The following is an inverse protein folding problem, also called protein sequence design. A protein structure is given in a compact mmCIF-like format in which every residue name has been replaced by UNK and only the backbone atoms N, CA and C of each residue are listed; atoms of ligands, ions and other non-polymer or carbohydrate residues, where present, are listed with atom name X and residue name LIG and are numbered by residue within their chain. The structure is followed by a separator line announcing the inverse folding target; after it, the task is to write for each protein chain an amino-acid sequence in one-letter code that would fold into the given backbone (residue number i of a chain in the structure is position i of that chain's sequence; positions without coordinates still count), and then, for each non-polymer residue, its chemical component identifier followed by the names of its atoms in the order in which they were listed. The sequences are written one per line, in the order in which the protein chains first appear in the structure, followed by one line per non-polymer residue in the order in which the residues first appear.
data_IF_064182937566
#
_entry.id   IF_064182937566
#
_cell.length_a   1.000
_cell.length_b   1.000
_cell.length_c   1.000
_cell.angle_alpha   90.00
_cell.angle_beta   90.00
_cell.angle_gamma   90.00
#
_symmetry.space_group_name_H-M   'P 1'
#
loop_
_entity.id
_entity.type
_entity.pdbx_description
1 polymer ?
#
# COMPACT_ATOMS: atom_id res chain seq x y z
N UNK A 1 -23.21 24.62 -16.19
CA UNK A 1 -23.07 23.42 -17.11
C UNK A 1 -22.69 21.87 -15.72
N UNK A 2 -23.40 21.09 -16.00
CA UNK A 2 -23.07 19.95 -15.47
C UNK A 2 -22.20 18.89 -15.40
N UNK A 3 -21.32 19.07 -14.80
CA UNK A 3 -20.28 17.90 -14.60
C UNK A 3 -20.03 16.97 -13.32
N UNK A 4 -21.48 16.64 -13.14
CA UNK A 4 -21.46 15.81 -12.34
C UNK A 4 -22.15 14.56 -12.84
N UNK A 5 -21.83 13.31 -12.65
CA UNK A 5 -22.53 11.62 -13.05
C UNK A 5 -21.54 11.40 -14.31
N UNK A 6 -20.37 11.26 -14.59
CA UNK A 6 -19.57 10.06 -15.23
C UNK A 6 -18.85 9.00 -14.77
N UNK A 7 -18.43 9.02 -13.45
CA UNK A 7 -17.93 8.31 -12.52
C UNK A 7 -18.39 7.50 -11.90
N UNK A 8 -19.70 7.24 -12.07
CA UNK A 8 -20.89 6.60 -11.21
C UNK A 8 -21.11 5.55 -12.31
N UNK A 9 -20.98 5.70 -13.72
CA UNK A 9 -21.02 4.54 -14.79
C UNK A 9 -19.78 3.45 -14.93
N UNK A 10 -19.14 3.12 -13.89
CA UNK A 10 -17.84 2.38 -13.76
C UNK A 10 -18.43 1.00 -13.49
N UNK A 11 -18.03 0.38 -14.13
CA UNK A 11 -18.43 -1.31 -14.02
C UNK A 11 -17.28 -1.63 -12.38
N UNK A 12 -18.50 -2.34 -11.44
CA UNK A 12 -17.68 -2.66 -10.63
C UNK A 12 -16.79 -4.00 -10.71
N UNK A 13 -15.36 -3.86 -9.29
CA UNK A 13 -15.01 -5.24 -9.84
C UNK A 13 -15.38 -6.37 -9.88
N UNK A 14 -16.32 -6.77 -9.10
CA UNK A 14 -17.39 -7.45 -9.24
C UNK A 14 -18.26 -8.46 -10.60
N UNK A 15 -18.35 -7.45 -11.28
CA UNK A 15 -19.20 -7.13 -12.45
C UNK A 15 -17.96 -7.30 -13.80
N UNK A 16 -16.85 -6.93 -13.63
CA UNK A 16 -15.79 -6.83 -14.76
C UNK A 16 -14.85 -8.49 -14.65
N UNK A 17 -15.04 -8.94 -13.14
CA UNK A 17 -14.79 -9.94 -13.01
C UNK A 17 -15.91 -11.00 -12.82
N UNK A 18 -16.91 -11.03 -13.00
CA UNK A 18 -17.91 -11.62 -13.46
C UNK A 18 -18.02 -12.39 -14.77
N UNK A 19 -17.49 -14.00 -14.95
CA UNK A 19 -16.75 -14.47 -15.85
C UNK A 19 -15.73 -14.94 -15.87
N UNK A 20 -14.66 -14.13 -15.10
CA UNK A 20 -13.19 -14.78 -15.21
C UNK A 20 -13.13 -15.86 -13.58
N UNK A 21 -13.21 -17.18 -14.25
CA UNK A 21 -12.85 -18.30 -13.24
C UNK A 21 -11.65 -17.79 -12.74
N UNK A 22 -11.60 -17.18 -11.61
CA UNK A 22 -10.32 -16.46 -10.70
C UNK A 22 -9.89 -17.62 -9.51
N UNK A 23 -10.05 -19.17 -10.33
CA UNK A 23 -9.45 -20.42 -9.77
C UNK A 23 -8.25 -20.78 -9.97
N UNK A 24 -7.20 -20.18 -10.16
CA UNK A 24 -5.58 -19.86 -10.96
C UNK A 24 -4.82 -18.41 -10.47
N UNK A 25 -4.14 -18.69 -9.53
CA UNK A 25 -2.85 -17.60 -9.74
C UNK A 25 -2.86 -16.45 -10.84
N UNK A 26 -3.00 -17.08 -12.19
CA UNK A 26 -2.06 -16.50 -13.21
C UNK A 26 -3.44 -15.57 -13.39
N UNK A 27 -4.77 -15.48 -13.00
CA UNK A 27 -6.10 -14.75 -13.34
C UNK A 27 -6.02 -13.74 -12.39
N UNK A 28 -5.27 -14.22 -10.74
CA UNK A 28 -5.33 -13.00 -10.52
C UNK A 28 -4.60 -11.33 -10.85
N UNK A 29 -3.90 -11.98 -11.80
CA UNK A 29 -3.36 -10.55 -12.31
C UNK A 29 -4.17 -9.54 -13.04
N UNK A 30 -5.13 -9.85 -13.26
CA UNK A 30 -6.64 -9.46 -13.89
C UNK A 30 -6.97 -8.40 -12.93
N UNK A 31 -6.89 -9.01 -11.45
CA UNK A 31 -6.99 -7.76 -10.39
C UNK A 31 -6.34 -6.75 -9.92
N UNK A 32 -4.78 -7.47 -10.07
CA UNK A 32 -4.09 -6.04 -10.94
C UNK A 32 -4.06 -4.92 -11.67
N UNK A 33 -4.40 -4.81 -12.48
CA UNK A 33 -4.50 -4.60 -13.87
C UNK A 33 -5.72 -3.68 -13.93
N UNK A 34 -6.75 -4.52 -12.97
CA UNK A 34 -8.31 -3.38 -12.73
C UNK A 34 -7.57 -2.81 -11.27
N UNK A 35 -7.08 -2.72 -10.49
CA UNK A 35 -6.72 -1.64 -9.72
C UNK A 35 -5.68 -0.57 -10.48
N UNK A 36 -4.89 -1.00 -11.34
CA UNK A 36 -3.70 0.23 -12.17
C UNK A 36 -4.84 0.74 -13.01
N UNK A 37 -5.91 0.48 -13.22
CA UNK A 37 -6.65 1.28 -14.66
C UNK A 37 -7.65 2.07 -13.30
N UNK A 38 -7.90 1.67 -12.36
CA UNK A 38 -8.92 2.22 -11.66
C UNK A 38 -7.85 3.73 -10.49
N UNK A 39 -6.89 3.16 -10.14
CA UNK A 39 -5.66 4.64 -9.47
C UNK A 39 -5.53 5.48 -10.84
N UNK A 40 -4.97 4.78 -12.13
CA UNK A 40 -4.79 5.87 -12.86
C UNK A 40 -5.62 6.71 -13.80
N UNK A 41 -6.95 6.42 -13.65
CA UNK A 41 -8.19 6.86 -13.74
C UNK A 41 -7.94 7.96 -12.59
N UNK A 42 -8.41 8.14 -11.43
CA UNK A 42 -8.24 8.49 -9.78
C UNK A 42 -7.26 9.61 -10.13
N UNK A 43 -5.54 9.24 -10.92
CA UNK A 43 -4.82 10.15 -10.64
C UNK A 43 -4.80 10.81 -11.70
N UNK A 44 -5.31 10.74 -12.83
CA UNK A 44 -5.64 11.81 -13.55
C UNK A 44 -6.58 12.58 -13.79
N UNK A 45 -7.77 12.12 -12.75
CA UNK A 45 -8.83 13.56 -12.09
C UNK A 45 -8.13 14.16 -11.24
N UNK A 46 -7.68 13.82 -10.37
CA UNK A 46 -6.78 14.70 -9.30
C UNK A 46 -5.56 15.39 -10.14
N UNK A 47 -4.89 15.36 -10.75
CA UNK A 47 -4.08 16.03 -11.46
C UNK A 47 -4.79 16.92 -11.80
N UNK A 48 -5.73 16.85 -12.68
CA UNK A 48 -6.54 18.10 -13.43
C UNK A 48 -7.46 18.49 -12.50
N UNK A 49 -7.68 18.59 -11.49
CA UNK A 49 -8.50 19.70 -10.76
C UNK A 49 -7.41 20.01 -9.39
N UNK A 50 -6.35 19.57 -9.36
CA UNK A 50 -5.50 20.36 -8.42
C UNK A 50 -4.28 20.67 -8.58
N UNK A 51 -4.05 20.93 -10.24
CA UNK A 51 -3.41 21.53 -10.54
C UNK A 51 -2.08 21.39 -10.44
N UNK A 52 -1.47 19.74 -10.35
CA UNK A 52 -0.81 18.83 -10.10
C UNK A 52 0.48 18.77 -11.34
N UNK A 53 1.69 19.41 -11.02
CA UNK A 53 2.56 19.39 -12.11
C UNK A 53 3.16 17.98 -12.45
N UNK A 54 3.40 17.32 -13.84
CA UNK A 54 3.90 16.22 -14.31
C UNK A 54 5.01 15.91 -13.53
N UNK A 55 5.49 16.45 -12.88
CA UNK A 55 7.56 15.81 -12.93
C UNK A 55 7.69 14.58 -12.21
N UNK A 56 6.88 14.01 -11.58
CA UNK A 56 7.21 12.51 -11.18
C UNK A 56 6.10 11.79 -11.73
N UNK A 57 6.23 10.63 -12.20
CA UNK A 57 5.18 9.41 -12.71
C UNK A 57 5.21 8.24 -11.31
N UNK A 58 4.07 8.13 -11.29
CA UNK A 58 3.79 7.05 -10.59
C UNK A 58 3.47 6.06 -11.88
N UNK A 59 4.52 4.46 -11.21
CA UNK A 59 4.59 3.48 -12.50
C UNK A 59 4.12 2.79 -12.24
N UNK A 60 2.67 1.55 -12.24
CA UNK A 60 2.86 0.75 -11.75
C UNK A 60 3.24 -1.03 -13.22
N UNK A 61 4.14 -1.28 -12.61
CA UNK A 61 4.69 -2.57 -12.92
C UNK A 61 3.76 -4.21 -12.48
N UNK A 62 3.33 -4.73 -13.72
CA UNK A 62 2.54 -5.71 -13.12
C UNK A 62 2.75 -6.82 -14.11
N UNK A 63 2.38 -8.19 -14.10
CA UNK A 63 2.33 -9.37 -15.05
C UNK A 63 1.21 -9.39 -15.47
N UNK A 64 1.42 -8.74 -17.18
CA UNK A 64 0.02 -8.52 -17.73
C UNK A 64 -0.45 -10.79 -17.36
N UNK A 65 -2.06 -10.53 -17.70
CA UNK A 65 -2.60 -11.97 -17.50
C UNK A 65 -2.11 -12.73 -18.92
N UNK A 66 -1.82 -11.81 -19.88
CA UNK A 66 -1.05 -12.57 -21.12
C UNK A 66 0.49 -13.12 -21.02
N UNK A 67 1.28 -12.27 -20.15
CA UNK A 67 2.54 -12.61 -19.75
C UNK A 67 3.12 -13.96 -19.15
N UNK A 68 3.97 -14.88 -19.99
CA UNK A 68 4.62 -15.75 -19.10
C UNK A 68 5.78 -15.69 -18.11
N UNK A 69 6.26 -14.38 -18.73
CA UNK A 69 7.84 -14.37 -17.83
C UNK A 69 7.70 -13.18 -16.51
N UNK A 70 7.94 -14.16 -15.30
CA UNK A 70 7.94 -13.76 -13.86
C UNK A 70 8.29 -12.23 -14.09
N UNK A 71 7.66 -11.50 -13.24
CA UNK A 71 8.35 -10.41 -12.65
C UNK A 71 9.41 -10.49 -11.43
N UNK A 72 10.43 -9.77 -11.87
CA UNK A 72 11.47 -10.20 -10.92
C UNK A 72 12.24 -9.15 -10.19
N UNK A 73 12.34 -8.59 -8.85
CA UNK A 73 12.56 -7.50 -8.37
C UNK A 73 14.22 -7.22 -8.91
N UNK A 74 14.26 -6.49 -9.42
CA UNK A 74 15.98 -5.71 -9.67
C UNK A 74 16.70 -6.14 -8.06
N UNK A 75 18.07 -6.23 -8.52
CA UNK A 75 19.56 -6.36 -7.61
C UNK A 75 19.51 -7.23 -6.31
N UNK A 76 18.45 -8.40 -6.08
CA UNK A 76 18.54 -9.27 -5.24
C UNK A 76 19.27 -10.83 -5.24
N UNK A 77 20.03 -11.24 -4.56
CA UNK A 77 20.45 -12.39 -4.49
C UNK A 77 19.45 -13.72 -4.78
N UNK A 78 18.67 -13.37 -4.31
CA UNK A 78 17.77 -14.46 -4.81
C UNK A 78 16.11 -13.42 -5.56
N UNK A 79 15.92 -14.19 -5.90
CA UNK A 79 14.69 -13.97 -7.01
C UNK A 79 13.25 -13.94 -6.60
N UNK A 80 13.01 -12.35 -6.05
CA UNK A 80 11.60 -12.65 -5.57
C UNK A 80 10.66 -12.54 -6.31
N UNK A 81 9.52 -13.47 -6.58
CA UNK A 81 8.70 -13.17 -7.83
C UNK A 81 7.74 -12.22 -7.20
N UNK A 82 7.21 -11.09 -7.70
CA UNK A 82 6.21 -10.28 -7.59
C UNK A 82 4.94 -10.10 -8.55
N UNK A 83 3.98 -10.07 -8.62
CA UNK A 83 3.05 -9.64 -9.79
C UNK A 83 2.87 -8.46 -9.85
N UNK A 84 2.96 -7.62 -8.47
CA UNK A 84 2.93 -5.84 -8.75
C UNK A 84 3.91 -4.95 -8.18
N UNK A 85 3.91 -3.72 -8.90
CA UNK A 85 5.57 -3.09 -8.51
C UNK A 85 4.90 -1.45 -8.45
N UNK A 86 4.66 -0.95 -7.37
CA UNK A 86 4.35 0.52 -8.01
C UNK A 86 5.97 1.33 -7.07
N UNK A 87 6.08 2.19 -8.44
CA UNK A 87 7.54 3.09 -7.79
C UNK A 87 6.92 4.48 -8.79
N UNK A 88 7.86 5.21 -8.29
CA UNK A 88 8.43 6.56 -8.74
C UNK A 88 9.11 6.87 -9.68
N UNK A 89 9.03 7.32 -10.93
CA UNK A 89 9.95 7.84 -11.67
C UNK A 89 11.39 9.07 -11.18
N UNK A 90 12.17 8.74 -10.06
CA UNK A 90 12.65 9.62 -9.54
C UNK A 90 13.75 9.48 -9.48
N UNK A 91 15.14 10.57 -9.40
CA UNK A 91 16.12 10.50 -9.51
C UNK A 91 17.04 10.22 -8.45
N UNK A 92 18.37 9.30 -8.08
CA UNK A 92 18.99 9.08 -9.45
C UNK A 92 18.12 7.63 -9.75
N UNK A 93 17.31 6.97 -9.64
CA UNK A 93 16.63 5.78 -9.62
C UNK A 93 15.37 5.77 -9.14
N UNK A 94 14.36 4.78 -10.01
CA UNK A 94 12.89 5.17 -9.33
C UNK A 94 12.88 3.91 -8.08
N UNK A 95 12.18 5.06 -7.37
CA UNK A 95 11.92 4.57 -5.82
C UNK A 95 10.25 3.78 -5.65
N UNK A 96 11.21 2.31 -4.86
CA UNK A 96 9.51 1.34 -4.76
C UNK A 96 9.19 2.37 -3.94
N UNK A 97 7.38 1.90 -4.02
CA UNK A 97 6.43 2.55 -3.22
C UNK A 97 5.65 1.19 -2.53
N UNK A 98 5.14 0.46 -3.24
CA UNK A 98 4.66 -1.04 -2.97
C UNK A 98 4.68 -2.13 -3.64
N UNK A 99 4.99 -3.19 -3.11
CA UNK A 99 4.91 -4.49 -3.62
C UNK A 99 3.83 -5.39 -3.43
N UNK A 100 3.68 -5.79 -4.48
CA UNK A 100 1.93 -6.73 -4.18
C UNK A 100 2.37 -8.34 -4.87
N UNK A 101 2.83 -9.47 -4.44
CA UNK A 101 2.25 -10.80 -5.02
C UNK A 101 0.90 -11.13 -4.98
N UNK A 102 0.92 -12.23 -5.49
CA UNK A 102 -0.53 -12.55 -5.51
C UNK A 102 -0.69 -13.97 -4.78
N UNK A 103 -1.77 -14.58 -4.53
CA UNK A 103 -1.68 -16.05 -3.72
C UNK A 103 -3.45 -16.15 -4.00
N UNK A 104 -3.46 -18.08 -4.35
CA UNK A 104 -5.20 -18.34 -3.88
C UNK A 104 -5.75 -18.30 -2.55
N UNK A 105 -7.03 -17.46 -2.41
CA UNK A 105 -7.46 -18.20 -1.32
C UNK A 105 -7.63 -19.20 -0.19
N UNK A 106 -7.72 -20.35 -1.67
CA UNK A 106 -7.57 -21.69 -0.66
C UNK A 106 -6.28 -22.05 -0.05
N UNK A 107 -5.32 -21.44 -0.69
CA UNK A 107 -3.66 -21.70 -0.62
C UNK A 107 -3.62 -20.56 0.99
N UNK A 108 -4.18 -19.41 1.18
CA UNK A 108 -3.38 -18.33 2.23
C UNK A 108 -4.85 -17.38 2.08
N UNK A 109 -5.24 -16.83 3.61
CA UNK A 109 -6.23 -15.91 3.78
C UNK A 109 -5.42 -15.31 4.93
N UNK A 110 -5.52 -14.00 4.50
CA UNK A 110 -5.06 -12.84 5.89
C UNK A 110 -6.21 -12.59 6.72
N UNK A 111 -7.24 -13.20 6.45
CA UNK A 111 -8.63 -12.89 7.47
C UNK A 111 -7.95 -13.90 8.39
N UNK A 112 -7.81 -15.08 8.07
CA UNK A 112 -7.59 -16.60 9.04
C UNK A 112 -6.41 -15.75 9.86
N UNK A 113 -5.15 -15.31 9.02
CA UNK A 113 -3.96 -14.87 9.42
C UNK A 113 -4.56 -13.98 10.27
N UNK A 114 -4.92 -13.14 10.86
CA UNK A 114 -5.81 -11.99 11.41
C UNK A 114 -6.35 -12.17 12.72
N UNK A 115 -7.21 -13.61 12.34
CA UNK A 115 -8.03 -14.01 13.62
C UNK A 115 -7.36 -15.29 14.22
N UNK A 116 -5.89 -15.25 14.00
CA UNK A 116 -5.26 -16.14 14.88
C UNK A 116 -4.07 -15.69 15.53
N UNK A 117 -3.85 -14.67 16.48
CA UNK A 117 -3.04 -14.67 16.79
C UNK A 117 -2.22 -14.74 18.16
N UNK A 118 -2.69 -16.16 18.04
CA UNK A 118 -2.09 -17.13 19.11
C UNK A 118 -0.91 -17.89 18.72
N UNK A 119 -0.56 -18.19 19.73
CA UNK A 119 1.38 -18.52 19.70
C UNK A 119 1.61 -19.84 18.68
N UNK A 120 0.94 -20.56 17.92
CA UNK A 120 1.37 -21.78 17.36
C UNK A 120 0.36 -21.38 15.53
N UNK A 121 0.82 -20.09 15.00
CA UNK A 121 0.53 -19.79 14.02
C UNK A 121 1.55 -20.78 13.27
N UNK A 122 0.36 -21.58 11.95
CA UNK A 122 1.14 -22.54 10.93
C UNK A 122 2.45 -22.10 10.11
N UNK A 123 3.33 -22.60 10.03
CA UNK A 123 4.66 -22.39 9.21
C UNK A 123 3.59 -21.51 8.09
N UNK A 124 2.80 -22.25 7.36
CA UNK A 124 2.54 -21.94 5.86
C UNK A 124 2.08 -20.81 5.90
N UNK A 125 1.10 -20.40 7.24
CA UNK A 125 0.44 -19.15 7.28
C UNK A 125 1.36 -17.87 7.42
N UNK A 126 2.63 -17.76 7.96
CA UNK A 126 3.57 -17.28 7.69
C UNK A 126 4.37 -17.16 6.35
N UNK A 127 4.23 -18.40 5.81
CA UNK A 127 5.77 -18.31 5.00
C UNK A 127 5.24 -16.97 3.63
N UNK A 128 3.61 -16.83 3.29
CA UNK A 128 3.34 -15.71 2.43
C UNK A 128 4.00 -14.25 3.05
N UNK A 129 4.21 -14.03 4.15
CA UNK A 129 4.66 -12.86 4.76
C UNK A 129 6.11 -12.58 4.88
N UNK A 130 6.51 -13.52 5.33
CA UNK A 130 8.13 -13.32 4.85
C UNK A 130 8.27 -13.78 3.46
N UNK A 131 7.56 -14.27 2.64
CA UNK A 131 8.16 -13.78 1.14
C UNK A 131 7.83 -12.46 0.57
N UNK A 132 6.69 -11.83 1.45
CA UNK A 132 6.57 -10.48 1.39
C UNK A 132 7.61 -9.32 1.82
N UNK A 133 8.21 -9.71 3.26
CA UNK A 133 9.16 -9.19 3.72
C UNK A 133 10.29 -9.00 3.10
N UNK A 134 10.90 -10.20 2.83
CA UNK A 134 11.80 -10.21 1.92
C UNK A 134 12.20 -9.36 0.88
N UNK A 135 10.78 -9.38 0.06
CA UNK A 135 10.35 -8.40 -1.03
C UNK A 135 10.34 -7.17 -1.03
N UNK A 136 9.85 -6.63 0.05
CA UNK A 136 10.07 -5.22 0.53
C UNK A 136 11.34 -4.51 0.96
N UNK A 137 12.08 -5.49 1.67
CA UNK A 137 13.73 -5.15 2.21
C UNK A 137 14.63 -5.07 0.42
N UNK A 138 14.02 -6.07 -0.10
CA UNK A 138 14.84 -5.44 -1.61
C UNK A 138 14.69 -4.58 -2.32
N UNK A 139 13.34 -3.92 -1.81
CA UNK A 139 12.64 -2.92 -3.01
C UNK A 139 12.79 -1.90 -1.67
N UNK A 140 13.22 -1.41 -0.84
CA UNK A 140 13.57 -0.40 0.09
C UNK A 140 12.45 0.53 0.52
N UNK A 141 11.38 -0.85 0.77
CA UNK A 141 9.95 -0.14 1.15
C UNK A 141 9.41 -1.41 2.42
N UNK A 142 8.35 -0.44 3.79
CA UNK A 142 7.76 -1.22 4.17
C UNK A 142 6.54 -1.29 4.25
N UNK A 143 6.11 -1.10 2.66
CA UNK A 143 4.85 -1.21 2.39
C UNK A 143 4.45 -2.20 1.34
N UNK A 144 3.34 -3.23 1.57
CA UNK A 144 3.14 -4.24 0.73
C UNK A 144 1.57 -5.08 0.60
N UNK A 145 1.22 -5.87 0.15
CA UNK A 145 0.26 -6.32 0.18
C UNK A 145 0.18 -7.78 -0.34
N UNK A 146 -0.88 -8.52 -0.33
CA UNK A 146 -0.85 -9.65 -0.49
C UNK A 146 -2.31 -10.20 -1.38
N UNK A 147 -2.59 -9.89 -2.66
CA UNK A 147 -3.60 -10.26 -2.82
C UNK A 147 -4.30 -11.53 -3.72
N UNK A 148 -5.41 -11.58 -3.24
CA UNK A 148 -6.10 -13.22 -3.05
C UNK A 148 -7.50 -12.76 -4.36
N UNK A 149 -8.20 -13.94 -4.27
CA UNK A 149 -9.65 -13.79 -5.21
C UNK A 149 -10.39 -13.16 -4.63
N UNK A 150 -10.39 -13.56 -2.81
CA UNK A 150 -11.41 -13.14 -1.69
C UNK A 150 -11.22 -11.95 -1.35
N UNK A 151 -9.84 -11.61 -1.03
CA UNK A 151 -9.34 -10.19 -0.42
C UNK A 151 -7.99 -9.91 -1.16
N UNK A 152 -7.56 -8.27 -0.60
CA UNK A 152 -6.45 -7.75 -0.68
C UNK A 152 -5.74 -7.59 1.07
N UNK A 153 -4.20 -7.72 1.29
CA UNK A 153 -4.24 -7.80 2.58
C UNK A 153 -2.94 -7.27 2.80
N UNK A 154 -3.39 -5.75 2.89
CA UNK A 154 -2.11 -4.55 3.15
C UNK A 154 -1.71 -4.93 4.37
N UNK A 155 0.02 -4.84 4.25
CA UNK A 155 0.85 -4.84 4.95
C UNK A 155 1.74 -3.72 5.09
N UNK A 156 2.27 -3.53 6.64
CA UNK A 156 3.31 -2.91 7.04
C UNK A 156 3.93 -3.10 8.49
N UNK A 157 5.61 -3.19 7.63
CA UNK A 157 6.70 -4.08 7.88
C UNK A 157 7.72 -3.02 9.28
N UNK A 158 7.81 -4.08 10.27
CA UNK A 158 8.92 -3.06 11.00
C UNK A 158 9.78 -4.06 11.52
N UNK A 159 11.50 -3.90 12.39
CA UNK A 159 12.18 -4.80 12.51
C UNK A 159 11.60 -4.58 13.72
N UNK A 160 12.02 -5.78 14.54
CA UNK A 160 11.77 -5.89 16.00
C UNK A 160 13.04 -6.56 16.37
N UNK A 161 14.17 -6.23 16.51
CA UNK A 161 15.53 -6.36 16.64
C UNK A 161 15.90 -7.76 15.87
N UNK A 162 16.22 -9.02 15.69
CA UNK A 162 16.44 -10.05 14.79
C UNK A 162 15.00 -10.55 13.74
N UNK A 163 14.17 -10.15 14.35
CA UNK A 163 12.67 -10.59 13.89
C UNK A 163 12.05 -9.31 13.25
N UNK A 164 10.98 -9.84 12.88
CA UNK A 164 10.09 -8.44 12.01
C UNK A 164 9.03 -8.54 12.56
N UNK A 165 7.94 -7.30 12.72
CA UNK A 165 7.11 -7.05 13.24
C UNK A 165 6.03 -6.44 11.59
N UNK A 166 4.81 -6.99 11.77
CA UNK A 166 3.85 -6.93 10.75
C UNK A 166 2.88 -6.14 11.17
N UNK A 167 1.88 -5.17 10.75
CA UNK A 167 1.09 -4.70 10.58
C UNK A 167 -0.04 -5.50 9.55
N UNK A 168 -0.76 -5.77 9.54
CA UNK A 168 -1.66 -6.44 8.99
C UNK A 168 -3.26 -5.66 8.27
N UNK A 169 -4.21 -5.76 7.47
CA UNK A 169 -5.47 -5.28 6.94
C UNK A 169 -6.12 -5.89 6.27
N UNK A 170 -6.51 -7.24 5.98
CA UNK A 170 -7.26 -7.79 5.28
C UNK A 170 -8.65 -6.93 4.75
N UNK A 171 -9.02 -7.09 3.43
CA UNK A 171 -9.74 -6.31 3.02
C UNK A 171 -10.89 -6.97 1.76
N UNK A 172 -12.19 -7.25 1.69
CA UNK A 172 -12.43 -8.13 1.08
C UNK A 172 -13.13 -7.18 0.02
N UNK A 173 -13.07 -8.49 -1.31
CA UNK A 173 -13.49 -6.99 -2.71
C UNK A 173 -14.75 -7.00 -2.84
N UNK A 174 -15.64 -7.78 -1.81
CA UNK A 174 -17.16 -7.40 -1.63
C UNK A 174 -17.11 -6.32 -1.10
N UNK A 175 -16.09 -5.38 -0.52
CA UNK A 175 -16.49 -4.23 -0.25
C UNK A 175 -17.01 -3.14 -0.80
N UNK A 176 -17.61 -2.25 -0.77
CA UNK A 176 -17.99 -1.14 -1.54
C UNK A 176 -18.71 0.52 -0.28
N UNK A 177 -19.06 1.19 -0.65
CA UNK A 177 -19.75 2.32 -0.32
C UNK A 177 -18.79 3.74 0.34
N UNK A 178 -19.29 4.76 0.35
CA UNK A 178 -18.48 5.80 0.32
C UNK A 178 -17.38 6.19 1.73
N UNK A 179 -17.92 5.42 2.39
CA UNK A 179 -17.47 5.53 4.35
C UNK A 179 -16.67 4.20 4.37
N UNK A 180 -16.22 3.32 3.66
CA UNK A 180 -15.85 1.60 3.60
C UNK A 180 -14.38 1.88 3.06
N UNK A 181 -12.95 1.50 3.29
CA UNK A 181 -11.76 0.54 3.11
C UNK A 181 -12.27 -0.19 1.77
N UNK A 182 -12.31 0.19 0.73
CA UNK A 182 -12.10 -0.57 -0.49
C UNK A 182 -10.63 -1.16 -0.68
N UNK A 183 -10.40 -1.93 -1.35
CA UNK A 183 -9.10 -2.79 -1.68
C UNK A 183 -8.38 -1.33 -2.55
N UNK A 184 -9.07 -0.71 -3.67
CA UNK A 184 -8.34 0.27 -4.59
C UNK A 184 -8.04 1.58 -3.34
N UNK A 185 -9.10 1.89 -2.33
CA UNK A 185 -8.73 3.11 -1.28
C UNK A 185 -7.32 2.56 -0.76
N UNK A 186 -7.42 1.04 -0.47
CA UNK A 186 -6.40 1.03 0.52
C UNK A 186 -5.03 1.04 0.03
N UNK A 187 -5.35 0.33 -1.65
CA UNK A 187 -3.96 0.76 -2.65
C UNK A 187 -3.83 2.23 -2.65
N UNK A 188 -4.33 2.85 -2.67
CA UNK A 188 -4.28 4.51 -2.97
C UNK A 188 -3.30 4.92 -1.83
N UNK A 189 -3.90 4.19 -0.60
CA UNK A 189 -3.50 5.08 0.76
C UNK A 189 -2.09 4.66 1.00
N UNK A 190 -1.46 2.80 0.77
CA UNK A 190 -0.05 2.73 0.88
C UNK A 190 0.61 3.33 0.05
N UNK A 191 0.47 3.67 -0.88
CA UNK A 191 1.42 4.23 -1.74
C UNK A 191 1.19 5.97 -1.06
N UNK A 192 0.14 6.59 -0.55
CA UNK A 192 0.47 8.05 -0.30
C UNK A 192 1.30 7.81 1.12
N UNK A 193 1.12 6.68 1.97
CA UNK A 193 2.27 6.51 2.95
C UNK A 193 3.76 6.24 2.92
N UNK A 194 4.01 5.87 1.63
CA UNK A 194 5.34 5.19 1.22
C UNK A 194 5.67 6.83 0.39
N UNK A 195 4.95 7.42 -0.27
CA UNK A 195 5.48 8.63 -0.69
C UNK A 195 5.60 9.55 0.32
N UNK A 196 5.45 9.64 1.71
CA UNK A 196 5.53 10.42 2.40
C UNK A 196 7.09 10.80 2.69
N UNK A 197 7.96 11.72 2.88
CA UNK A 197 8.86 12.15 2.89
C UNK A 197 9.14 12.78 4.38
N UNK A 198 8.05 12.76 5.31
CA UNK A 198 8.42 12.54 6.65
C UNK A 198 8.55 11.50 7.60
N UNK A 199 8.18 10.37 6.65
CA UNK A 199 8.30 9.19 7.58
C UNK A 199 9.30 8.61 7.01
N UNK A 200 10.24 7.40 7.38
CA UNK A 200 10.86 6.78 6.81
C UNK A 200 10.06 5.80 5.88
N UNK A 201 10.78 5.48 4.65
CA UNK A 201 10.22 4.12 3.81
C UNK A 201 10.65 2.71 4.19
N UNK A 202 11.91 2.90 4.25
CA UNK A 202 12.40 1.14 4.87
C UNK A 202 12.20 0.86 5.76
N UNK A 203 12.35 -0.32 5.81
CA UNK A 203 11.89 -1.65 6.93
C UNK A 203 12.65 -0.68 8.38
N UNK A 204 12.02 -0.39 9.23
CA UNK A 204 12.72 0.42 10.45
C UNK A 204 12.27 -0.13 11.62
N UNK A 205 13.03 0.38 12.75
CA UNK A 205 12.58 -0.50 14.77
C UNK A 205 11.01 -0.23 14.48
N UNK A 206 10.72 -1.24 15.06
CA UNK A 206 9.14 -0.84 15.36
C UNK A 206 8.59 0.56 16.44
N UNK A 207 9.65 0.94 17.07
CA UNK A 207 9.09 2.42 17.98
C UNK A 207 9.63 3.32 16.89
N UNK A 208 10.29 3.19 16.12
CA UNK A 208 10.01 4.29 14.85
C UNK A 208 8.49 4.83 13.65
N UNK A 209 8.07 3.54 13.92
CA UNK A 209 6.45 3.38 13.55
C UNK A 209 5.81 4.17 14.02
N UNK A 210 5.26 5.01 12.91
CA UNK A 210 4.10 6.78 13.03
C UNK A 210 2.61 5.87 12.99
N UNK A 211 1.96 6.14 14.11
CA UNK A 211 0.33 5.81 13.37
C UNK A 211 -0.35 6.44 12.49
N UNK A 212 -0.78 6.23 11.56
CA UNK A 212 -1.39 7.06 10.67
C UNK A 212 -1.82 9.03 11.19
N UNK A 213 -2.39 8.92 12.08
CA UNK A 213 -3.15 10.10 12.72
C UNK A 213 -2.07 10.63 13.74
N UNK A 214 -0.79 9.95 13.94
CA UNK A 214 0.06 10.81 15.42
C UNK A 214 0.38 12.01 14.49
N UNK A 215 0.60 12.73 15.71
CA UNK A 215 0.77 14.69 15.82
C UNK A 215 1.88 15.06 16.71
N UNK A 216 3.10 15.57 16.22
CA UNK A 216 3.74 15.78 17.13
C UNK A 216 4.12 16.79 17.13
N UNK A 217 4.00 17.95 18.23
CA UNK A 217 4.11 18.72 19.10
C UNK A 217 6.03 19.74 18.50
N UNK A 218 6.04 20.90 17.78
CA UNK A 218 6.96 20.91 17.14
C UNK A 218 7.10 22.93 17.59
N UNK A 219 8.30 23.58 18.19
CA UNK A 219 8.79 24.38 17.69
C UNK A 219 9.16 24.91 16.58
N UNK A 220 8.84 25.76 16.08
CA UNK A 220 9.64 26.16 14.78
C UNK A 220 10.28 27.31 14.89
N UNK A 221 10.65 27.83 16.65
CA UNK A 221 11.07 28.81 16.54
C UNK A 221 10.87 30.55 16.61
N UNK A 222 11.51 31.13 16.72
CA UNK A 222 11.02 32.90 16.61
C UNK A 222 10.02 33.17 15.60
N UNK A 223 8.94 33.65 16.35
CA UNK A 223 8.25 33.70 15.20
C UNK A 223 7.28 33.29 14.39
N UNK A 224 6.82 32.02 14.51
CA UNK A 224 6.19 30.92 14.29
C UNK A 224 5.32 30.56 15.25
N UNK A 225 6.27 30.10 16.66
CA UNK A 225 5.46 29.47 17.45
C UNK A 225 5.58 28.19 17.82
N UNK A 226 4.76 27.57 18.48
CA UNK A 226 4.42 26.02 18.70
C UNK A 226 3.26 25.61 17.69
N UNK A 227 3.81 24.58 16.73
CA UNK A 227 2.39 23.81 15.91
C UNK A 227 2.40 22.36 16.18
N UNK A 228 1.31 21.82 15.96
CA UNK A 228 1.37 20.41 15.85
C UNK A 228 0.98 19.86 14.00
N UNK A 229 2.31 18.74 13.88
CA UNK A 229 2.47 19.04 12.73
C UNK A 229 1.91 17.11 12.58
N UNK A 230 1.25 16.94 11.80
CA UNK A 230 1.09 15.75 11.26
C UNK A 230 2.29 14.89 10.73
N UNK A 231 2.55 13.74 11.27
CA UNK A 231 3.95 12.56 11.03
C UNK A 231 3.89 12.69 9.69
N UNK A 232 2.66 11.96 8.55
CA UNK A 232 3.01 11.91 7.29
C UNK A 232 2.99 13.09 6.36
N UNK A 233 2.24 13.93 6.55
CA UNK A 233 1.41 15.08 5.49
C UNK A 233 2.59 15.80 5.56
N UNK A 234 3.03 16.78 6.92
CA UNK A 234 3.69 17.60 7.66
C UNK A 234 2.46 18.96 7.51
N UNK A 235 0.95 18.43 7.88
CA UNK A 235 0.66 19.30 7.79
C UNK A 235 0.74 20.10 9.31
N UNK A 236 0.57 21.48 9.29
CA UNK A 236 0.70 22.09 10.62
C UNK A 236 -0.36 22.61 10.86
N UNK A 237 -0.60 22.41 12.22
CA UNK A 237 -1.88 23.43 13.07
C UNK A 237 -1.25 24.41 14.30
N UNK A 238 -1.61 25.64 14.24
CA UNK A 238 -1.28 26.18 15.44
C UNK A 238 -1.70 25.31 16.94
N UNK A 239 -0.82 25.32 17.84
CA UNK A 239 -1.03 25.16 19.27
C UNK A 239 -0.29 25.52 19.95
N UNK A 240 -0.49 25.69 21.55
CA UNK A 240 0.09 26.45 22.49
C UNK A 240 1.03 25.09 22.55
N UNK A 241 2.25 26.44 23.14
CA UNK A 241 3.41 25.67 23.88
C UNK A 241 3.03 24.23 24.85
N UNK A 242 3.81 23.23 25.03
CA UNK A 242 3.33 21.60 26.15
C UNK A 242 3.52 22.40 26.78
N UNK A 243 2.51 22.58 27.92
CA UNK A 243 2.49 22.63 29.24
C UNK A 243 3.69 21.83 29.95
N UNK A 244 4.26 22.15 30.37
CA UNK A 244 5.72 22.24 31.36
C UNK A 244 4.70 21.38 32.31
N UNK A 245 5.33 19.75 32.42
CA UNK A 245 4.34 19.11 33.64
C UNK A 245 6.03 19.21 34.36
N UNK A 246 5.61 19.82 35.60
CA UNK A 246 6.24 19.83 37.24
C UNK A 246 6.57 18.39 36.89
#
# INVERSE_FOLDING_TARGET
MNTSLSILNQARAEQVLAGVSLTNEEHLDYLIEWNDQVLQKALRLAKSHLDLHPGIILKHEFMAADQLAPMWLPGGPRRAKINHLVRLDDSPGPTCLVVGPVRSSSRWSGSAVAGRLDDNMAKELIWPLKQLVNACEMAKTRYGYIQTDEEMVVCRFARNGSEWYVAIMPIPWSRYGYHVLTTDLALWWICMLAMSTYQPRDIVEEAQMANINDWNVVNLGQGRGWVCQHLYSGVEKPTPPPSSRY
#
